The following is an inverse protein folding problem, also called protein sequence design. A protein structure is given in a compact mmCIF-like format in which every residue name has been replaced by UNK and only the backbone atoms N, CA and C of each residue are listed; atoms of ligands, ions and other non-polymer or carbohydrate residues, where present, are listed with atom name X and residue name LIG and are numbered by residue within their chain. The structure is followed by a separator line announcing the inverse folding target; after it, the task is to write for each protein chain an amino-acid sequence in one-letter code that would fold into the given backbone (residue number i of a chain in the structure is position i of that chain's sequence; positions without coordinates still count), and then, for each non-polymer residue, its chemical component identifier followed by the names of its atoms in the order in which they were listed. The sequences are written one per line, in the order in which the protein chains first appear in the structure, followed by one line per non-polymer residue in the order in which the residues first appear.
data_IF_917294264711
#
_entry.id   IF_917294264711
#
_cell.length_a   1.000
_cell.length_b   1.000
_cell.length_c   1.000
_cell.angle_alpha   90.00
_cell.angle_beta   90.00
_cell.angle_gamma   90.00
#
_symmetry.space_group_name_H-M   'P 1'
#
loop_
_entity.id
_entity.type
_entity.pdbx_description
1 polymer ?
#
# COMPACT_ATOMS: atom_id res chain seq x y z
N UNK A 1 -7.70 17.61 15.02
CA UNK A 1 -8.28 17.98 14.00
C UNK A 1 -8.75 16.99 13.82
N UNK A 2 -10.23 16.74 13.07
CA UNK A 2 -11.32 15.90 13.09
C UNK A 2 -10.67 14.91 11.82
N UNK A 3 -10.60 13.52 12.26
CA UNK A 3 -9.69 12.15 11.43
C UNK A 3 -10.89 11.20 11.19
N UNK A 4 -11.22 10.72 10.08
CA UNK A 4 -12.02 9.70 9.60
C UNK A 4 -11.45 8.84 9.26
N UNK A 5 -11.19 7.40 9.39
CA UNK A 5 -10.47 5.78 8.41
C UNK A 5 -11.35 5.70 8.12
N UNK A 6 -10.81 5.26 7.04
CA UNK A 6 -12.13 4.05 5.98
C UNK A 6 -11.62 2.74 6.17
N UNK A 7 -11.72 1.97 6.61
CA UNK A 7 -11.35 0.72 6.80
C UNK A 7 -10.56 0.22 8.11
N UNK A 8 -11.18 -0.41 9.15
CA UNK A 8 -10.82 -0.91 10.41
C UNK A 8 -9.69 -2.16 10.28
N UNK A 9 -9.42 -2.54 9.28
CA UNK A 9 -8.19 -3.45 9.14
C UNK A 9 -6.80 -3.29 10.31
N UNK A 10 -5.77 -4.09 10.09
CA UNK A 10 -4.73 -4.16 10.80
C UNK A 10 -4.09 -2.19 10.36
N UNK A 11 -3.85 -1.54 9.49
CA UNK A 11 -3.04 -1.04 9.49
C UNK A 11 -4.22 0.26 9.56
N UNK A 12 -5.39 0.39 9.37
CA UNK A 12 -6.39 1.23 9.51
C UNK A 12 -6.05 1.03 11.09
N UNK A 13 -6.70 0.32 11.80
CA UNK A 13 -6.33 0.03 12.99
C UNK A 13 -4.73 1.34 13.99
N UNK A 14 -4.03 0.35 13.27
CA UNK A 14 -2.64 1.17 13.46
C UNK A 14 -2.31 2.88 13.28
N UNK A 15 -2.99 3.20 12.40
CA UNK A 15 -2.89 4.69 11.81
C UNK A 15 -4.35 5.58 12.96
N UNK A 16 -5.35 4.58 13.51
CA UNK A 16 -6.03 5.21 14.25
C UNK A 16 -5.19 5.63 15.44
N UNK A 17 -4.88 4.33 16.46
CA UNK A 17 -3.72 4.29 17.20
C UNK A 17 -2.94 5.68 16.89
N UNK A 18 -1.91 5.61 16.09
CA UNK A 18 -1.08 6.84 16.09
C UNK A 18 -1.76 8.26 16.25
N UNK A 19 -3.05 8.13 15.84
CA UNK A 19 -3.36 9.48 15.61
C UNK A 19 -4.25 10.01 16.60
N UNK A 20 -5.10 9.08 16.92
CA UNK A 20 -5.52 9.14 18.43
C UNK A 20 -4.05 9.67 19.59
N UNK A 21 -3.34 8.86 19.80
CA UNK A 21 -1.58 9.30 20.74
C UNK A 21 -1.32 10.92 20.29
N UNK A 22 -1.20 11.12 18.50
CA UNK A 22 -1.29 12.64 18.26
C UNK A 22 -2.29 13.86 18.85
N UNK A 23 -3.43 13.39 19.72
CA UNK A 23 -4.43 14.19 19.82
C UNK A 23 -5.36 14.47 18.89
N UNK A 24 -5.71 13.68 17.85
CA UNK A 24 -6.38 13.96 16.60
C UNK A 24 -7.77 13.64 17.59
N UNK A 25 -8.98 13.93 16.69
CA UNK A 25 -10.53 13.48 17.02
C UNK A 25 -10.42 12.10 15.97
N UNK A 26 -10.52 10.84 16.39
CA UNK A 26 -10.28 10.00 15.11
C UNK A 26 -11.93 8.79 15.23
N UNK A 27 -12.51 9.07 13.58
CA UNK A 27 -13.83 7.68 13.86
C UNK A 27 -13.09 7.34 12.80
N UNK A 28 -12.87 5.86 13.32
CA UNK A 28 -13.00 4.59 12.40
C UNK A 28 -14.08 3.47 12.09
N UNK A 29 -14.08 3.94 10.77
CA UNK A 29 -14.95 2.86 10.13
C UNK A 29 -15.37 1.60 9.28
N UNK A 30 -15.72 0.64 8.92
CA UNK A 30 -15.51 -0.22 8.29
C UNK A 30 -17.14 -0.90 7.63
N UNK A 31 -17.05 -1.46 6.06
CA UNK A 31 -17.67 -1.82 5.77
C UNK A 31 -18.31 -3.37 6.16
N UNK A 32 -17.50 -3.92 6.90
CA UNK A 32 -17.84 -5.01 8.01
C UNK A 32 -18.52 -4.81 9.54
N UNK A 33 -19.35 -4.59 9.41
CA UNK A 33 -19.92 -4.33 11.10
C UNK A 33 -19.71 -4.93 11.85
N UNK A 34 -19.50 -6.43 12.12
CA UNK A 34 -18.78 -6.90 12.85
C UNK A 34 -17.53 -6.49 13.66
N UNK A 35 -16.73 -6.06 12.30
CA UNK A 35 -15.15 -5.51 13.24
C UNK A 35 -15.73 -4.28 14.04
N UNK A 36 -16.07 -3.14 13.60
CA UNK A 36 -16.61 -2.36 14.81
C UNK A 36 -17.10 -2.85 15.87
N UNK A 37 -18.29 -3.89 15.84
CA UNK A 37 -18.69 -4.15 17.07
C UNK A 37 -17.51 -4.62 18.08
N UNK A 38 -16.57 -5.71 17.09
CA UNK A 38 -15.53 -6.21 18.00
C UNK A 38 -14.70 -5.17 18.55
N UNK A 39 -14.36 -4.47 17.47
CA UNK A 39 -13.28 -3.00 18.09
C UNK A 39 -13.82 -2.79 19.10
N UNK A 40 -15.10 -2.02 19.31
CA UNK A 40 -15.89 -1.41 20.26
C UNK A 40 -16.18 -2.30 21.73
N UNK A 41 -16.44 -3.23 21.87
CA UNK A 41 -16.49 -3.87 22.61
C UNK A 41 -14.82 -4.05 23.14
N UNK A 42 -14.04 -4.47 22.94
CA UNK A 42 -12.87 -5.31 23.07
C UNK A 42 -11.52 -4.16 23.13
N UNK A 43 -11.51 -2.89 22.16
CA UNK A 43 -10.57 -2.22 22.31
C UNK A 43 -9.31 -3.24 21.31
N UNK A 44 -9.20 -4.23 21.16
CA UNK A 44 -8.23 -5.00 20.31
C UNK A 44 -8.71 -5.30 18.93
N UNK A 45 -7.55 -5.47 18.14
CA UNK A 45 -7.80 -5.91 16.81
C UNK A 45 -6.39 -7.18 16.67
N UNK A 46 -7.13 -8.25 16.35
CA UNK A 46 -6.14 -9.43 16.55
C UNK A 46 -4.91 -10.27 16.09
N UNK A 47 -4.88 -8.82 15.08
CA UNK A 47 -3.19 -8.76 14.80
C UNK A 47 -2.35 -7.36 15.00
N UNK A 48 -3.06 -7.09 16.38
CA UNK A 48 -1.90 -5.92 16.66
C UNK A 48 -1.77 -6.09 17.71
N UNK A 49 -1.04 -7.59 18.58
CA UNK A 49 -0.62 -8.13 20.12
C UNK A 49 -0.14 -6.92 20.61
N UNK A 50 -0.36 -6.68 21.73
CA UNK A 50 0.18 -5.68 22.73
C UNK A 50 -0.40 -4.24 22.76
N UNK A 51 -1.29 -3.71 21.64
CA UNK A 51 -2.09 -2.60 21.52
C UNK A 51 -3.65 -2.72 22.68
N UNK A 52 -3.47 -1.15 22.84
CA UNK A 52 -5.22 -1.19 23.09
C UNK A 52 -5.09 0.32 22.38
N UNK A 53 -6.43 -0.09 21.90
CA UNK A 53 -7.11 1.15 21.50
C UNK A 53 -7.94 2.22 22.36
N UNK A 54 -7.03 3.86 22.08
CA UNK A 54 -7.91 4.51 23.54
C UNK A 54 -9.62 4.82 23.56
N UNK A 55 -10.05 5.83 24.27
CA UNK A 55 -11.08 5.66 24.61
C UNK A 55 -11.61 6.71 23.52
N UNK A 56 -10.77 7.75 23.32
CA UNK A 56 -10.56 8.78 22.25
C UNK A 56 -11.19 8.13 20.91
N UNK A 57 -11.01 7.10 20.79
CA UNK A 57 -11.17 6.54 19.39
C UNK A 57 -12.89 6.55 19.55
N UNK A 58 -13.47 7.20 17.86
CA UNK A 58 -14.72 6.67 17.94
C UNK A 58 -14.92 5.57 16.48
N UNK A 59 -15.80 4.76 17.03
CA UNK A 59 -16.22 3.82 16.37
C UNK A 59 -17.40 3.61 15.45
N UNK A 60 -17.51 3.61 14.30
CA UNK A 60 -18.77 3.92 12.88
C UNK A 60 -19.00 2.78 11.98
N UNK A 61 -20.25 2.55 11.90
CA UNK A 61 -20.78 1.45 10.63
C UNK A 61 -21.35 2.44 9.49
N UNK A 62 -21.65 3.64 10.23
CA UNK A 62 -22.04 4.76 9.43
C UNK A 62 -20.64 5.29 8.46
N UNK A 63 -20.68 5.74 7.29
CA UNK A 63 -19.70 5.69 6.16
C UNK A 63 -19.51 7.42 6.28
N UNK A 64 -20.71 8.20 6.33
CA UNK A 64 -21.27 9.51 6.79
C UNK A 64 -20.80 10.21 7.60
N UNK A 65 -20.31 9.78 9.17
CA UNK A 65 -19.84 10.11 10.22
C UNK A 65 -17.63 10.41 10.27
N UNK A 66 -17.43 9.31 9.30
CA UNK A 66 -16.37 9.04 9.08
C UNK A 66 -15.51 10.36 7.59
N UNK A 67 -16.60 9.97 6.58
CA UNK A 67 -16.35 10.94 5.46
C UNK A 67 -16.72 12.41 5.48
N UNK A 68 -16.89 13.01 6.62
CA UNK A 68 -16.98 14.48 6.69
C UNK A 68 -16.29 15.15 7.87
N UNK A 69 -15.29 14.53 8.05
CA UNK A 69 -14.02 14.93 8.35
C UNK A 69 -13.43 15.77 7.82
N UNK A 70 -12.82 16.55 8.54
CA UNK A 70 -11.81 17.48 7.80
C UNK A 70 -10.10 16.83 6.86
N UNK A 71 -9.87 15.59 7.39
CA UNK A 71 -9.11 14.84 6.88
C UNK A 71 -9.88 13.40 6.74
N UNK A 72 -9.90 12.76 6.02
CA UNK A 72 -10.31 11.49 5.17
C UNK A 72 -9.56 10.61 5.23
N UNK A 73 -8.97 9.40 5.74
CA UNK A 73 -7.69 8.43 5.21
C UNK A 73 -8.33 7.05 4.84
N UNK A 74 -8.33 6.88 2.99
CA UNK A 74 -8.68 5.41 2.75
C UNK A 74 -7.67 4.20 3.32
N UNK A 75 -8.00 3.30 3.91
CA UNK A 75 -7.00 2.20 4.25
C UNK A 75 -7.95 0.56 4.13
N UNK A 76 -8.73 0.76 2.69
CA UNK A 76 -9.30 -0.24 2.93
C UNK A 76 -8.58 -1.39 1.95
N UNK A 77 -8.52 -2.42 1.46
CA UNK A 77 -7.55 -3.08 0.11
C UNK A 77 -7.74 -2.76 -1.22
N UNK A 78 -7.09 -2.42 -2.01
CA UNK A 78 -6.93 -1.53 -3.16
C UNK A 78 -8.17 -2.44 -4.54
N UNK A 79 -8.75 -3.09 -4.20
CA UNK A 79 -9.67 -3.38 -4.96
C UNK A 79 -11.29 -3.12 -4.21
N UNK A 80 -11.35 -2.81 -3.25
CA UNK A 80 -12.46 -1.53 -2.74
C UNK A 80 -12.53 0.26 -2.60
N UNK A 81 -11.11 0.67 -3.61
CA UNK A 81 -11.15 1.63 -3.21
C UNK A 81 -12.26 2.27 -4.32
N UNK A 82 -12.48 2.34 -5.05
CA UNK A 82 -13.39 2.78 -6.06
C UNK A 82 -15.38 2.73 -5.24
N UNK A 83 -15.32 1.30 -5.10
CA UNK A 83 -16.62 1.39 -4.28
C UNK A 83 -16.90 2.04 -2.91
N UNK A 84 -15.49 1.55 -2.09
CA UNK A 84 -15.37 2.83 -0.95
C UNK A 84 -15.73 4.71 -1.52
N UNK A 85 -14.87 5.13 -2.01
CA UNK A 85 -15.04 6.28 -2.36
C UNK A 85 -16.37 6.54 -3.08
N UNK A 86 -16.99 5.95 -3.81
CA UNK A 86 -18.11 6.12 -4.08
C UNK A 86 -19.19 6.64 -3.00
N UNK A 87 -19.00 5.60 -1.98
CA UNK A 87 -20.08 6.04 -0.67
C UNK A 87 -19.54 7.33 -0.18
N UNK A 88 -18.40 7.61 0.08
CA UNK A 88 -17.74 8.68 1.17
C UNK A 88 -17.85 9.58 0.27
N UNK A 89 -17.87 9.81 -0.78
CA UNK A 89 -17.93 11.56 -1.94
C UNK A 89 -18.80 12.26 -1.52
N UNK A 90 -19.95 11.65 -1.51
CA UNK A 90 -21.29 12.56 -1.07
C UNK A 90 -21.37 12.97 0.20
N UNK A 91 -20.17 12.69 1.09
CA UNK A 91 -20.52 13.23 2.38
C UNK A 91 -19.24 14.13 2.61
N UNK A 92 -17.79 14.16 1.48
CA UNK A 92 -16.79 15.18 1.73
C UNK A 92 -17.02 16.63 1.98
N UNK A 93 -16.52 17.20 2.76
CA UNK A 93 -16.59 18.80 3.03
C UNK A 93 -15.76 19.47 1.95
N UNK A 94 -15.78 20.82 2.29
CA UNK A 94 -15.75 21.50 1.03
C UNK A 94 -14.32 21.92 1.85
N UNK A 95 -13.40 22.06 1.28
CA UNK A 95 -11.63 21.77 1.84
C UNK A 95 -11.07 20.84 2.33
N UNK A 96 -12.13 19.86 1.84
CA UNK A 96 -11.56 17.91 2.89
C UNK A 96 -10.06 18.21 1.77
N UNK A 97 -9.15 17.62 3.38
CA UNK A 97 -8.06 16.29 2.92
C UNK A 97 -8.40 14.83 2.77
N UNK A 98 -8.25 14.28 1.88
CA UNK A 98 -8.52 12.91 1.20
C UNK A 98 -7.40 12.48 1.49
N UNK A 99 -6.49 11.48 2.08
CA UNK A 99 -5.59 10.69 2.16
C UNK A 99 -5.94 9.08 1.50
N UNK A 100 -4.78 8.44 0.81
CA UNK A 100 -4.73 7.32 0.69
C UNK A 100 -3.63 6.77 1.30
N UNK A 101 -3.67 5.75 2.18
CA UNK A 101 -2.50 4.80 2.49
C UNK A 101 -2.59 3.34 1.85
N UNK A 102 -4.05 3.03 1.03
CA UNK A 102 -4.22 1.69 0.12
C UNK A 102 -3.02 1.59 -0.56
N UNK A 103 -2.28 0.85 -1.32
CA UNK A 103 -1.52 0.14 -1.93
C UNK A 103 -1.61 -0.73 -2.99
N UNK A 104 -1.88 -0.23 -4.26
CA UNK A 104 -2.33 -1.00 -5.29
C UNK A 104 -2.31 -0.08 -6.78
N UNK A 105 -2.37 -0.36 -8.37
CA UNK A 105 -3.59 -0.04 -8.92
C UNK A 105 -4.64 -0.46 -9.48
N UNK A 106 -5.66 0.03 -9.91
CA UNK A 106 -6.83 -0.59 -10.34
C UNK A 106 -6.81 -1.16 -11.92
N UNK A 107 -6.78 -2.40 -11.95
CA UNK A 107 -6.72 -3.40 -13.42
C UNK A 107 -7.16 -2.61 -14.61
N UNK A 108 -8.39 -2.32 -14.43
CA UNK A 108 -9.61 -1.71 -15.42
C UNK A 108 -8.64 -0.46 -16.05
N UNK A 109 -8.72 0.08 -15.11
CA UNK A 109 -8.40 2.28 -15.68
C UNK A 109 -6.88 1.78 -15.57
N UNK A 110 -6.36 1.39 -15.15
CA UNK A 110 -4.71 1.68 -14.77
C UNK A 110 -4.15 2.60 -14.10
N UNK A 111 -5.69 3.53 -13.28
CA UNK A 111 -5.43 4.30 -12.65
C UNK A 111 -4.68 4.07 -10.95
N UNK A 112 -3.64 5.06 -10.60
CA UNK A 112 -3.42 4.76 -9.11
C UNK A 112 -4.83 5.22 -7.79
N UNK A 113 -4.21 4.56 -6.74
CA UNK A 113 -5.29 4.88 -6.27
C UNK A 113 -5.93 6.28 -5.49
N UNK A 114 -5.01 7.14 -5.79
CA UNK A 114 -5.80 8.69 -5.16
C UNK A 114 -6.39 8.84 -6.87
N UNK A 115 -5.83 8.57 -8.10
CA UNK A 115 -6.15 9.01 -9.37
C UNK A 115 -8.05 8.52 -9.27
N UNK A 116 -8.19 7.10 -8.69
CA UNK A 116 -9.54 6.49 -8.46
C UNK A 116 -10.47 7.26 -7.58
N UNK A 117 -9.97 7.71 -6.85
CA UNK A 117 -10.59 8.52 -5.16
C UNK A 117 -11.00 10.30 -6.66
N UNK A 118 -9.87 10.56 -7.10
CA UNK A 118 -10.56 12.14 -7.49
C UNK A 118 -11.58 11.87 -8.64
N UNK A 119 -11.58 10.43 -9.84
CA UNK A 119 -12.42 10.12 -10.46
C UNK A 119 -13.30 9.65 -10.33
N UNK A 120 -13.77 9.37 -9.23
CA UNK A 120 -15.37 8.88 -8.87
C UNK A 120 -15.65 10.91 -7.77
N UNK A 121 -14.74 11.34 -7.27
CA UNK A 121 -15.03 12.63 -6.47
C UNK A 121 -15.57 13.54 -7.44
N UNK A 122 -15.30 13.63 -8.91
CA UNK A 122 -15.31 14.65 -9.74
C UNK A 122 -16.48 13.95 -10.38
N UNK A 123 -16.82 13.49 -10.59
CA UNK A 123 -17.80 12.19 -11.24
C UNK A 123 -19.07 13.00 -10.08
N UNK A 124 -19.14 12.87 -9.07
CA UNK A 124 -20.37 13.16 -7.79
C UNK A 124 -20.40 13.86 -7.59
N UNK A 125 -19.29 14.71 -7.14
CA UNK A 125 -19.19 16.05 -6.73
C UNK A 125 -18.04 17.49 -7.04
N UNK A 126 -18.40 17.27 -8.85
CA UNK A 126 -17.47 18.46 -9.52
C UNK A 126 -17.25 19.77 -9.05
N UNK A 127 -18.22 20.43 -7.81
CA UNK A 127 -17.67 21.75 -7.68
C UNK A 127 -17.09 21.67 -6.34
N UNK A 128 -17.09 20.51 -5.84
CA UNK A 128 -15.81 20.45 -4.50
C UNK A 128 -14.67 20.70 -4.39
N UNK A 129 -14.08 21.54 -3.55
CA UNK A 129 -12.37 21.90 -2.88
C UNK A 129 -11.80 20.76 -2.21
N UNK A 130 -11.24 20.35 -2.94
CA UNK A 130 -10.31 19.29 -1.79
C UNK A 130 -8.63 18.67 -2.57
N UNK A 131 -8.24 18.39 -1.78
CA UNK A 131 -7.05 17.85 -1.96
C UNK A 131 -6.55 16.64 -1.69
N UNK A 132 -5.69 15.62 -2.63
CA UNK A 132 -5.66 14.51 -2.38
C UNK A 132 -3.99 14.05 -2.05
N UNK A 133 -4.06 12.99 -0.99
CA UNK A 133 -2.37 12.91 -0.59
C UNK A 133 -2.50 11.38 -0.81
N UNK A 134 -1.21 10.54 -0.84
CA UNK A 134 -0.46 9.43 -1.16
C UNK A 134 -0.03 9.33 0.33
N UNK A 135 -0.58 8.08 0.96
CA UNK A 135 0.30 7.84 2.52
C UNK A 135 1.26 6.96 1.98
N UNK A 136 2.52 6.60 1.96
CA UNK A 136 3.67 5.36 1.21
C UNK A 136 4.66 5.53 2.68
N UNK A 137 5.35 4.25 2.41
CA UNK A 137 6.32 4.30 3.26
C UNK A 137 7.03 3.13 3.91
N UNK A 138 8.03 2.68 4.66
CA UNK A 138 8.60 1.25 5.22
C UNK A 138 7.84 1.41 6.91
N UNK A 139 6.30 0.89 6.78
CA UNK A 139 5.22 1.29 8.10
C UNK A 139 4.65 -0.25 8.17
N UNK A 140 4.90 -1.35 8.47
CA UNK A 140 4.41 -2.42 9.21
C UNK A 140 3.39 -1.58 10.59
N UNK A 141 2.14 -2.82 10.43
CA UNK A 141 1.04 -1.80 11.19
C UNK A 141 1.65 -2.43 12.22
N UNK A 142 1.77 -3.55 12.92
CA UNK A 142 2.44 -3.85 13.71
C UNK A 142 3.23 -3.44 14.92
N UNK A 143 4.30 -2.44 14.12
CA UNK A 143 5.96 -1.87 14.61
C UNK A 143 5.12 -0.68 15.09
N UNK A 144 4.10 0.04 14.21
CA UNK A 144 3.69 1.33 14.31
C UNK A 144 2.70 1.36 15.51
N UNK A 145 1.90 0.20 15.63
CA UNK A 145 0.78 0.51 16.50
C UNK A 145 1.81 -0.06 18.08
N UNK A 146 3.02 -0.66 18.28
CA UNK A 146 4.15 -0.32 19.28
C UNK A 146 4.52 0.79 19.58
N UNK A 147 4.56 1.66 18.56
CA UNK A 147 5.22 2.52 19.29
C UNK A 147 6.74 2.86 18.28
N UNK A 148 7.00 1.99 17.54
CA UNK A 148 8.26 1.69 16.96
C UNK A 148 8.76 2.95 16.28
N UNK A 149 10.25 3.26 16.08
CA UNK A 149 10.51 4.44 15.19
C UNK A 149 10.26 3.86 13.71
N UNK A 150 9.72 4.42 13.17
CA UNK A 150 8.57 4.19 11.56
C UNK A 150 8.71 6.34 10.64
N UNK A 151 9.02 5.64 9.25
CA UNK A 151 8.85 6.75 8.71
C UNK A 151 7.56 6.89 7.66
N UNK A 152 6.97 7.83 7.24
CA UNK A 152 5.88 7.72 6.32
C UNK A 152 6.52 8.93 5.52
N UNK A 153 5.77 8.85 4.38
CA UNK A 153 5.65 9.82 3.22
C UNK A 153 4.18 10.21 2.98
N UNK A 154 4.43 11.71 2.86
CA UNK A 154 3.01 12.06 2.50
C UNK A 154 2.95 13.07 1.08
N UNK A 155 2.42 12.19 0.01
CA UNK A 155 2.87 13.23 -1.21
C UNK A 155 1.53 14.13 -1.89
N UNK A 156 1.75 14.82 -2.36
CA UNK A 156 0.66 15.99 -2.34
C UNK A 156 0.74 17.03 -3.61
N UNK A 157 0.23 17.13 -4.75
CA UNK A 157 0.07 17.77 -5.84
C UNK A 157 0.86 19.33 -5.13
N UNK A 158 0.30 19.92 -4.39
CA UNK A 158 0.66 20.88 -3.65
C UNK A 158 1.50 20.74 -2.28
N UNK A 159 2.70 21.03 -2.63
CA UNK A 159 3.80 21.08 -1.49
C UNK A 159 3.26 21.35 0.21
N UNK A 160 2.27 22.54 0.04
CA UNK A 160 2.11 23.06 1.42
C UNK A 160 0.87 21.76 1.71
N UNK A 161 0.21 21.09 1.06
CA UNK A 161 -0.81 19.99 1.59
C UNK A 161 -0.02 18.92 1.96
N UNK A 162 0.92 18.58 1.63
CA UNK A 162 1.91 17.19 1.63
C UNK A 162 2.61 17.92 3.27
N UNK A 163 3.19 18.63 3.05
CA UNK A 163 3.85 19.56 4.89
C UNK A 163 2.70 19.80 5.69
N UNK A 164 1.43 19.64 5.58
CA UNK A 164 0.44 19.49 6.72
C UNK A 164 0.05 18.66 7.21
N UNK A 165 -0.11 17.50 5.97
CA UNK A 165 -0.24 16.07 6.23
C UNK A 165 1.14 15.19 6.83
N UNK A 166 2.14 15.82 6.66
CA UNK A 166 3.61 15.10 7.39
C UNK A 166 3.37 15.59 8.82
N UNK A 167 3.13 16.81 9.35
CA UNK A 167 3.07 17.30 10.40
C UNK A 167 1.68 16.50 11.39
N UNK A 168 0.61 16.60 10.40
CA UNK A 168 -0.12 15.88 11.31
C UNK A 168 0.25 14.01 11.99
N UNK A 169 1.16 13.29 11.27
CA UNK A 169 1.58 12.14 11.23
C UNK A 169 2.63 12.15 12.23
N UNK A 170 3.74 13.00 12.58
CA UNK A 170 4.79 13.65 13.30
C UNK A 170 4.72 13.76 14.28
N UNK A 171 5.03 12.22 14.89
CA UNK A 171 5.12 11.89 16.51
C UNK A 171 6.84 11.52 16.46
N UNK A 172 7.02 11.50 18.64
CA UNK A 172 8.12 10.99 18.67
C UNK A 172 8.78 9.08 18.44
N UNK A 173 7.79 8.90 17.84
CA UNK A 173 8.17 7.44 16.86
C UNK A 173 7.30 7.18 15.28
N UNK A 174 6.88 8.03 14.94
CA UNK A 174 6.84 8.55 13.05
C UNK A 174 7.52 9.63 13.10
N UNK A 175 8.41 9.73 12.16
CA UNK A 175 9.06 10.74 11.04
C UNK A 175 8.28 10.84 9.69
N UNK A 176 7.84 11.76 9.59
CA UNK A 176 6.80 12.43 8.57
C UNK A 176 7.58 13.29 7.53
N UNK A 177 7.41 12.37 6.32
CA UNK A 177 8.69 13.41 4.62
C UNK A 177 7.32 13.94 3.79
N UNK A 178 6.78 15.19 3.50
CA UNK A 178 6.65 15.81 2.17
C UNK A 178 6.73 15.30 0.69
N UNK A 179 6.13 14.54 0.04
CA UNK A 179 6.43 14.92 -1.21
C UNK A 179 5.47 15.54 -2.28
N UNK A 180 6.27 15.63 -3.68
CA UNK A 180 5.29 16.49 -4.43
C UNK A 180 4.76 15.23 -5.74
N UNK A 181 5.52 14.12 -6.14
CA UNK A 181 5.47 13.27 -6.89
C UNK A 181 4.41 11.78 -6.35
N UNK A 182 2.90 12.61 -6.49
CA UNK A 182 2.27 11.45 -6.24
C UNK A 182 2.23 9.96 -6.34
N UNK A 183 2.11 10.02 -7.84
CA UNK A 183 2.38 8.92 -9.14
C UNK A 183 3.44 8.14 -8.29
N UNK A 184 4.66 8.57 -8.53
CA UNK A 184 5.46 8.07 -8.52
C UNK A 184 5.82 7.36 -6.28
N UNK A 185 5.24 7.88 -5.65
CA UNK A 185 5.11 7.13 -4.57
C UNK A 185 3.86 5.87 -4.63
N UNK A 186 2.46 6.25 -5.08
CA UNK A 186 1.82 5.32 -5.35
C UNK A 186 2.01 4.50 -5.80
N UNK A 187 3.18 4.24 -7.18
CA UNK A 187 3.57 3.39 -8.33
C UNK A 187 4.59 2.05 -6.99
N UNK A 188 5.38 2.84 -6.69
CA UNK A 188 6.16 2.46 -5.91
C UNK A 188 5.43 1.20 -5.13
N UNK A 189 4.56 1.91 -3.98
CA UNK A 189 3.73 1.28 -3.29
C UNK A 189 3.22 0.30 -3.68
N UNK A 190 2.48 0.33 -5.08
CA UNK A 190 1.84 -1.28 -5.69
C UNK A 190 3.11 -1.71 -5.91
N UNK A 191 3.67 -1.68 -7.04
CA UNK A 191 4.42 -2.65 -7.63
C UNK A 191 5.76 -2.98 -6.83
N UNK A 192 6.11 -2.59 -5.76
CA UNK A 192 7.14 -3.05 -4.51
C UNK A 192 6.72 -4.74 -3.89
N UNK A 193 5.54 -4.68 -4.17
CA UNK A 193 4.59 -5.54 -3.64
C UNK A 193 4.37 -7.32 -4.50
N UNK A 194 4.73 -6.76 -5.68
CA UNK A 194 5.07 -7.95 -6.26
C UNK A 194 6.77 -8.55 -6.62
N UNK A 195 7.52 -7.32 -6.22
CA UNK A 195 8.77 -7.73 -6.18
C UNK A 195 9.01 -8.86 -4.28
N UNK A 196 8.14 -8.04 -3.65
CA UNK A 196 8.13 -8.72 -2.26
C UNK A 196 7.78 -10.40 -2.70
N UNK A 197 7.07 -10.29 -3.37
CA UNK A 197 6.70 -11.79 -4.02
C UNK A 197 7.57 -12.95 -4.46
N UNK A 198 8.82 -12.16 -5.35
CA UNK A 198 9.49 -13.05 -6.40
C UNK A 198 11.06 -13.25 -5.21
N UNK A 199 10.97 -11.75 -3.76
CA UNK A 199 11.86 -12.47 -2.38
C UNK A 199 11.59 -13.12 -1.90
N UNK A 200 10.08 -13.49 -1.88
CA UNK A 200 9.35 -14.74 -0.55
C UNK A 200 10.13 -16.00 -1.85
N UNK A 201 9.39 -15.98 -2.94
CA UNK A 201 9.54 -17.23 -4.00
C UNK A 201 10.99 -17.56 -4.03
N UNK A 202 12.25 -16.80 -3.88
CA UNK A 202 13.55 -17.02 -3.50
C UNK A 202 13.97 -17.29 -2.65
N UNK A 203 13.41 -17.02 -1.67
CA UNK A 203 13.42 -18.08 -0.21
C UNK A 203 13.00 -19.43 0.07
N UNK A 204 11.97 -19.44 -0.38
CA UNK A 204 10.84 -20.79 -0.06
C UNK A 204 11.41 -21.60 -1.06
N UNK A 205 12.50 -21.64 -2.59
CA UNK A 205 13.24 -22.19 -3.11
C UNK A 205 14.40 -22.72 -2.48
N UNK A 206 14.46 -22.24 -1.12
CA UNK A 206 16.17 -22.18 -0.43
C UNK A 206 17.09 -21.59 -1.11
N UNK A 207 17.28 -20.26 -1.48
CA UNK A 207 18.36 -19.73 -2.03
C UNK A 207 18.43 -18.50 -1.41
N UNK A 208 19.95 -17.95 -1.33
CA UNK A 208 20.19 -16.82 -0.65
C UNK A 208 20.04 -15.41 -0.51
N UNK A 209 21.00 -14.72 0.46
CA UNK A 209 20.50 -13.50 0.72
C UNK A 209 21.46 -12.80 -0.66
N UNK A 210 21.94 -13.16 -1.44
CA UNK A 210 23.16 -12.82 -2.88
C UNK A 210 21.55 -12.67 -3.95
N UNK A 211 21.05 -13.62 -3.86
CA UNK A 211 19.73 -13.69 -5.05
C UNK A 211 18.36 -12.99 -4.23
N UNK A 212 18.59 -12.68 -3.11
CA UNK A 212 17.44 -11.87 -2.58
C UNK A 212 18.32 -10.43 -2.98
N UNK A 213 19.33 -9.93 -2.80
CA UNK A 213 19.91 -8.31 -2.60
C UNK A 213 19.58 -8.09 -4.09
N UNK A 214 19.84 -9.31 -4.95
CA UNK A 214 19.59 -8.86 -6.89
C UNK A 214 17.91 -8.83 -7.01
N UNK A 215 17.19 -9.47 -6.07
CA UNK A 215 15.91 -8.93 -6.65
C UNK A 215 15.38 -7.99 -6.23
N UNK A 216 15.72 -7.17 -5.20
CA UNK A 216 15.58 -6.15 -5.06
C UNK A 216 15.99 -4.89 -5.76
N UNK A 217 17.72 -5.12 -6.05
CA UNK A 217 18.03 -4.25 -6.99
C UNK A 217 17.50 -3.85 -8.08
N UNK A 218 17.67 -5.35 -9.05
CA UNK A 218 16.88 -5.23 -10.20
C UNK A 218 15.35 -5.09 -10.28
N UNK A 219 14.52 -5.25 -9.27
CA UNK A 219 13.23 -4.84 -8.94
C UNK A 219 12.89 -3.18 -8.96
N UNK A 220 13.70 -3.03 -7.79
CA UNK A 220 13.79 -1.30 -7.86
C UNK A 220 13.95 -0.58 -8.87
N UNK A 221 15.12 -1.26 -10.17
CA UNK A 221 15.57 -0.49 -11.16
C UNK A 221 14.11 -0.60 -12.67
N UNK A 222 13.13 -2.27 -12.04
CA UNK A 222 12.25 -1.96 -13.04
C UNK A 222 10.96 -0.81 -12.24
N UNK A 223 10.82 -0.68 -10.99
CA UNK A 223 10.13 -0.21 -11.09
C UNK A 223 10.14 1.14 -11.01
N UNK A 224 11.62 1.64 -11.04
CA UNK A 224 12.55 3.03 -11.82
C UNK A 224 11.71 3.36 -13.26
N UNK A 225 12.25 2.30 -13.72
CA UNK A 225 12.00 2.73 -15.69
C UNK A 225 10.59 3.09 -15.98
N UNK A 226 9.80 1.96 -14.85
CA UNK A 226 8.12 2.47 -15.64
C UNK A 226 7.84 3.84 -14.81
N UNK A 227 8.08 4.30 -14.00
CA UNK A 227 8.16 5.41 -12.93
C UNK A 227 8.19 6.31 -14.08
N UNK A 228 9.71 6.14 -14.33
CA UNK A 228 10.10 7.54 -15.35
C UNK A 228 9.37 7.44 -16.36
N UNK A 229 9.17 6.69 -17.13
CA UNK A 229 8.09 6.05 -18.13
C UNK A 229 6.36 7.21 -18.52
N UNK A 230 6.27 6.56 -16.85
CA UNK A 230 4.93 7.69 -16.50
C UNK A 230 5.24 8.90 -16.00
N UNK A 231 6.12 9.43 -16.54
CA UNK A 231 6.54 10.97 -15.98
C UNK A 231 6.70 10.88 -14.42
N UNK A 232 7.18 9.99 -13.32
CA UNK A 232 7.51 10.29 -12.45
C UNK A 232 8.88 10.93 -12.15
N UNK A 233 9.05 10.95 -11.07
CA UNK A 233 10.99 11.43 -10.44
C UNK A 233 11.50 10.15 -9.68
N UNK A 234 12.96 9.91 -10.81
CA UNK A 234 13.82 9.47 -10.34
C UNK A 234 14.19 9.08 -8.89
N UNK A 235 14.28 10.33 -7.78
CA UNK A 235 14.97 10.26 -6.64
C UNK A 235 14.07 9.87 -5.28
N UNK A 236 12.09 9.53 -6.35
CA UNK A 236 11.51 9.11 -5.59
C UNK A 236 11.12 7.73 -5.30
N UNK A 237 11.89 6.80 -6.27
CA UNK A 237 12.14 5.47 -6.18
C UNK A 237 13.25 5.19 -5.36
N UNK A 238 14.10 5.97 -5.14
CA UNK A 238 15.08 5.82 -4.01
C UNK A 238 14.98 6.30 -2.93
N UNK A 239 14.10 7.09 -2.40
CA UNK A 239 13.37 7.41 -1.38
C UNK A 239 13.01 6.04 -0.12
N UNK A 240 12.17 7.16 0.81
CA UNK A 240 11.36 5.81 1.77
C UNK A 240 10.27 5.07 0.99
N UNK A 241 9.42 5.75 0.18
CA UNK A 241 8.14 5.21 -0.75
C UNK A 241 8.43 4.30 -1.68
N UNK A 242 9.91 4.47 -2.16
CA UNK A 242 10.69 3.39 -2.63
C UNK A 242 11.25 2.69 -2.12
N UNK A 243 12.80 2.32 -2.23
CA UNK A 243 13.69 1.52 -1.74
C UNK A 243 13.39 1.24 -0.36
N UNK A 244 13.09 2.03 0.53
CA UNK A 244 12.72 1.99 2.12
C UNK A 244 12.11 0.93 2.12
N UNK A 245 10.56 1.27 1.32
CA UNK A 245 9.74 0.18 1.56
C UNK A 245 9.57 -0.66 0.91
N UNK A 246 10.33 -1.46 -0.07
CA UNK A 246 11.05 -2.22 -0.63
C UNK A 246 11.21 -2.83 -0.23
N UNK A 247 12.35 -2.88 0.67
CA UNK A 247 13.74 -3.21 1.29
C UNK A 247 12.73 -3.63 2.80
N UNK A 248 11.41 -3.46 3.56
CA UNK A 248 11.13 -4.05 4.67
C UNK A 248 9.91 -4.86 3.95
N UNK A 249 9.82 -4.80 2.62
CA UNK A 249 8.43 -5.46 2.30
C UNK A 249 9.13 -6.68 1.88
N UNK A 250 10.41 -6.96 1.56
CA UNK A 250 11.04 -8.52 0.43
C UNK A 250 11.70 -8.71 1.64
N UNK A 251 12.14 -8.00 2.46
CA UNK A 251 12.32 -8.79 4.21
C UNK A 251 12.19 -9.68 5.12
N UNK A 252 10.82 -8.37 5.65
CA UNK A 252 10.13 -8.70 6.67
C UNK A 252 9.06 -10.23 7.08
N UNK A 253 8.99 -10.80 8.15
CA UNK A 253 8.20 -11.85 8.25
C UNK A 253 7.04 -11.20 8.06
N UNK A 254 6.47 -10.12 8.57
CA UNK A 254 5.02 -9.78 8.84
C UNK A 254 4.79 -9.31 7.34
N UNK A 255 5.16 -9.30 6.15
CA UNK A 255 4.91 -9.27 4.67
C UNK A 255 4.03 -10.25 4.28
N UNK A 256 2.82 -10.29 3.93
CA UNK A 256 1.69 -10.67 3.55
C UNK A 256 2.33 -11.37 2.33
N UNK A 257 3.26 -10.30 1.11
CA UNK A 257 3.55 -10.52 -0.37
C UNK A 257 4.30 -11.64 0.02
N UNK A 258 5.78 -11.49 0.86
CA UNK A 258 6.49 -12.13 0.92
C UNK A 258 6.52 -13.65 1.49
N UNK A 259 5.36 -13.88 2.46
CA UNK A 259 4.74 -15.30 2.54
C UNK A 259 4.41 -15.63 1.66
N UNK A 260 3.59 -15.34 0.82
CA UNK A 260 2.88 -15.47 -0.05
C UNK A 260 3.92 -16.46 -1.02
N UNK A 261 4.87 -15.29 -1.80
CA UNK A 261 6.00 -15.96 -2.44
C UNK A 261 7.04 -16.63 -2.01
N UNK A 262 7.24 -17.15 -0.42
CA UNK A 262 7.87 -17.83 0.04
C UNK A 262 7.25 -19.07 0.23
N UNK A 263 5.59 -19.28 0.21
CA UNK A 263 4.91 -21.03 -0.16
C UNK A 263 4.60 -21.15 -1.65
N UNK A 264 4.59 -19.96 -2.27
CA UNK A 264 4.65 -19.82 -3.94
C UNK A 264 6.08 -21.20 -4.34
N UNK A 265 7.34 -20.59 -3.63
CA UNK A 265 8.31 -21.24 -3.92
C UNK A 265 8.90 -22.67 -3.31
N UNK A 266 8.15 -22.70 -2.34
CA UNK A 266 7.95 -24.11 -1.80
C UNK A 266 7.21 -25.33 -2.05
N UNK A 267 6.39 -24.66 -3.52
CA UNK A 267 5.45 -25.39 -4.24
C UNK A 267 4.28 -25.78 -4.03
N UNK A 268 3.55 -24.15 -3.12
CA UNK A 268 2.63 -23.90 -3.30
C UNK A 268 1.37 -23.56 -4.21
N UNK A 269 0.48 -24.01 -5.19
CA UNK A 269 -0.23 -23.00 -5.40
C UNK A 269 -0.43 -21.32 -4.79
N UNK A 270 -1.28 -20.11 -5.68
CA UNK A 270 -1.18 -18.87 -5.25
C UNK A 270 -2.66 -19.36 -4.16
N UNK A 271 -3.28 -19.99 -4.56
CA UNK A 271 -4.80 -20.07 -4.14
C UNK A 271 -4.17 -21.10 -2.60
N UNK A 272 -3.61 -21.84 -2.69
CA UNK A 272 -3.54 -22.58 -1.34
C UNK A 272 -2.31 -21.74 -0.53
N UNK A 273 -2.03 -20.64 -0.76
CA UNK A 273 -0.85 -19.73 -0.01
C UNK A 273 -1.64 -18.90 0.57
N UNK A 274 -2.74 -18.15 -0.36
CA UNK A 274 -3.81 -16.90 0.39
C UNK A 274 -4.71 -17.68 1.13
N UNK A 275 -5.02 -19.47 1.27
CA UNK A 275 -6.03 -19.77 1.96
C UNK A 275 -4.95 -20.15 3.48
N UNK A 276 -3.49 -19.98 3.57
CA UNK A 276 -2.66 -20.25 4.53
C UNK A 276 -2.12 -18.34 5.19
N UNK A 277 -2.47 -18.11 4.35
CA UNK A 277 -2.41 -16.36 4.85
C UNK A 277 -3.73 -16.13 5.66
N UNK A 278 -4.41 -16.36 5.12
CA UNK A 278 -5.95 -15.75 5.28
C UNK A 278 -6.05 -14.49 4.73
N UNK A 279 -5.56 -13.52 4.57
CA UNK A 279 -5.68 -11.95 4.05
C UNK A 279 -5.36 -11.89 3.06
N UNK A 280 -5.84 -10.80 2.99
CA UNK A 280 -5.68 -9.87 1.40
C UNK A 280 -3.76 -10.11 0.91
N UNK A 281 -3.48 -10.31 -0.59
CA UNK A 281 -1.83 -10.45 -0.92
C UNK A 281 -2.28 -9.34 -2.06
N UNK A 282 -2.10 -8.19 -1.94
CA UNK A 282 -2.08 -6.72 -2.79
C UNK A 282 -1.01 -6.89 -4.03
N UNK A 283 0.14 -7.92 -4.04
CA UNK A 283 1.02 -7.93 -4.92
C UNK A 283 0.29 -9.14 -6.27
N UNK A 284 -0.80 -9.72 -5.78
CA UNK A 284 -1.85 -10.45 -6.69
C UNK A 284 -2.37 -9.99 -7.26
N UNK A 285 -3.22 -9.06 -6.82
CA UNK A 285 -3.74 -8.19 -7.53
C UNK A 285 -2.96 -6.77 -8.33
N UNK A 286 -1.86 -6.66 -7.94
CA UNK A 286 -1.21 -5.53 -8.60
C UNK A 286 -0.62 -6.39 -10.27
N UNK A 287 -0.60 -7.48 -10.29
CA UNK A 287 0.19 -7.78 -11.47
C UNK A 287 -0.50 -7.90 -12.16
N UNK A 288 -1.75 -7.88 -12.80
CA UNK A 288 -2.27 -7.83 -14.32
C UNK A 288 -2.28 -6.26 -14.38
N UNK A 289 -2.40 -5.51 -13.73
CA UNK A 289 -1.94 -3.85 -14.15
C UNK A 289 -0.77 -3.38 -14.38
N UNK A 290 0.29 -4.12 -13.43
CA UNK A 290 1.75 -3.91 -13.69
C UNK A 290 2.18 -4.63 -15.16
N UNK A 291 1.92 -5.52 -15.56
CA UNK A 291 2.16 -5.91 -16.78
C UNK A 291 0.85 -5.28 -17.92
N UNK A 292 0.09 -5.01 -17.96
CA UNK A 292 -0.89 -3.62 -18.73
C UNK A 292 0.11 -2.74 -18.38
N UNK A 293 0.39 -2.27 -17.88
CA UNK A 293 1.26 -0.81 -18.07
C UNK A 293 2.64 -1.24 -18.69
N UNK A 294 3.34 -2.60 -18.19
CA UNK A 294 4.94 -2.95 -19.37
C UNK A 294 4.28 -2.70 -20.25
N UNK A 295 3.11 -3.13 -20.70
CA UNK A 295 3.10 -2.98 -22.75
C UNK A 295 2.68 -1.89 -22.89
N UNK A 296 1.71 -1.29 -22.36
CA UNK A 296 1.42 0.38 -22.88
C UNK A 296 2.07 1.13 -22.60
N UNK A 297 3.53 1.09 -21.90
CA UNK A 297 4.27 1.75 -22.13
C UNK A 297 5.81 1.55 -22.33
N UNK A 298 5.54 0.39 -23.06
CA UNK A 298 6.93 -0.56 -23.75
C UNK A 298 8.23 -0.48 -22.56
N UNK A 299 8.10 -0.54 -21.48
CA UNK A 299 9.06 -0.70 -20.44
C UNK A 299 8.82 -2.37 -20.21
N UNK A 300 10.29 -2.86 -20.22
CA UNK A 300 10.71 -4.16 -19.25
C UNK A 300 10.88 -4.39 -18.14
N UNK A 301 9.86 -5.42 -17.78
CA UNK A 301 9.83 -5.81 -16.05
C UNK A 301 10.11 -7.09 -16.12
N UNK A 302 10.97 -7.80 -16.84
CA UNK A 302 11.32 -8.83 -16.43
C UNK A 302 10.94 -10.15 -15.61
N UNK A 303 11.55 -9.51 -13.93
CA UNK A 303 10.97 -10.10 -13.13
C UNK A 303 9.64 -9.94 -12.04
N UNK A 304 8.66 -8.92 -13.07
CA UNK A 304 7.22 -8.84 -12.52
C UNK A 304 6.63 -9.76 -13.91
N UNK A 305 7.03 -10.02 -14.74
CA UNK A 305 6.68 -11.17 -16.08
C UNK A 305 6.58 -11.99 -15.37
N UNK A 306 8.22 -12.74 -14.76
CA UNK A 306 8.57 -14.23 -14.07
C UNK A 306 7.29 -14.06 -13.06
N UNK A 307 7.17 -13.48 -11.71
CA UNK A 307 6.02 -13.59 -11.12
C UNK A 307 4.69 -13.72 -11.34
N UNK A 308 4.09 -12.82 -12.77
CA UNK A 308 3.11 -13.41 -13.43
C UNK A 308 3.02 -14.46 -14.08
N UNK A 309 4.11 -15.44 -14.81
CA UNK A 309 4.54 -16.29 -15.70
C UNK A 309 4.14 -17.31 -14.42
N UNK A 310 4.29 -17.63 -12.81
CA UNK A 310 4.57 -18.57 -11.83
C UNK A 310 3.34 -18.14 -11.66
N UNK A 311 2.67 -17.42 -11.24
CA UNK A 311 1.14 -16.86 -10.65
C UNK A 311 -0.44 -17.44 -11.65
N UNK A 312 -0.05 -16.85 -12.72
CA UNK A 312 -1.16 -16.59 -13.36
C UNK A 312 -1.32 -18.18 -14.57
N UNK A 313 -0.25 -18.41 -14.85
CA UNK A 313 0.39 -19.31 -15.89
C UNK A 313 1.05 -20.72 -15.17
N UNK A 314 1.31 -20.55 -13.97
CA UNK A 314 1.62 -22.42 -13.48
C UNK A 314 3.00 -22.56 -13.67
N UNK A 315 3.81 -21.61 -14.35
CA UNK A 315 5.08 -21.77 -14.38
C UNK A 315 5.95 -21.97 -12.84
N UNK A 316 6.61 -22.94 -13.29
CA UNK A 316 7.46 -23.51 -11.68
C UNK A 316 8.72 -22.08 -11.85
N UNK A 317 8.47 -21.49 -9.97
CA UNK A 317 9.72 -20.76 -9.80
C UNK A 317 11.12 -20.74 -9.92
N UNK A 318 11.64 -22.07 -10.08
CA UNK A 318 13.06 -22.49 -10.63
C UNK A 318 13.24 -22.05 -12.12
N UNK A 319 12.22 -22.68 -12.82
CA UNK A 319 12.54 -22.07 -14.44
C UNK A 319 12.66 -21.05 -14.24
N UNK A 320 11.51 -20.03 -13.93
CA UNK A 320 11.23 -18.65 -13.83
C UNK A 320 12.44 -17.67 -13.80
N UNK A 321 13.11 -18.49 -12.67
CA UNK A 321 14.67 -17.70 -11.77
C UNK A 321 15.96 -18.32 -12.99
N UNK A 322 16.21 -19.56 -13.30
CA UNK A 322 16.91 -19.71 -14.33
C UNK A 322 16.65 -19.31 -15.77
N UNK A 323 15.26 -18.67 -16.71
CA UNK A 323 15.55 -18.05 -17.22
C UNK A 323 15.95 -16.38 -17.02
N UNK A 324 15.91 -15.81 -15.57
CA UNK A 324 16.13 -14.49 -15.31
C UNK A 324 18.02 -14.42 -15.40
N UNK A 325 18.09 -15.62 -14.88
CA UNK A 325 19.54 -15.72 -14.36
C UNK A 325 20.41 -16.02 -16.10
N UNK A 326 19.74 -16.35 -16.85
CA UNK A 326 20.53 -16.73 -18.83
C UNK A 326 19.98 -15.27 -19.44
N UNK A 327 19.38 -14.89 -19.40
CA UNK A 327 19.31 -13.20 -19.88
C UNK A 327 20.49 -12.57 -20.77
N UNK A 328 20.04 -11.84 -21.36
CA UNK A 328 21.04 -11.35 -22.04
C UNK A 328 22.24 -10.59 -21.37
N UNK A 329 23.44 -10.70 -21.03
CA UNK A 329 24.26 -9.72 -20.29
C UNK A 329 23.76 -8.05 -20.70
N UNK A 330 23.77 -7.27 -20.19
CA UNK A 330 23.59 -5.96 -20.11
C UNK A 330 24.70 -5.20 -19.35
N UNK A 331 24.48 -4.12 -19.49
CA UNK A 331 25.88 -2.87 -18.78
C UNK A 331 24.44 -2.22 -17.63
N UNK A 332 25.29 -2.07 -16.65
CA UNK A 332 23.96 -1.91 -15.39
C UNK A 332 24.34 -0.12 -15.00
#
# INVERSE_FOLDING_TARGET
MKIGILGAGTWGCALALLLANNNHDVTLWSAIGSEIDELSATRRHKSLEGSVMPESIGYTKDISAAASCELVIFVVPSAYIRSTASLAAPHFTDGALIACASKGIESRTLMTMTEVIEDVTVSLRPQLQYSTVALSGPTHAEEVALGLPTSIVAAAKDERVAMRIAEVFASTCMRAYANTDVKGVELCGALKNIIAIAAGANRGMGFGDNSTAMLITRGMAEITRMGIAMGCRRETFMGLAGIGDLIVTATSRHSRNNRCGELIGKGYTYEEAQREIGMVVEGYHALEAAVALSDRYGVEMPITNAVYACIKQGKSPREAMTELMTRELKVE
#
